data_IF_730996320867
#
_entry.id   IF_730996320867
#
_cell.length_a   1.000
_cell.length_b   1.000
_cell.length_c   1.000
_cell.angle_alpha   90.00
_cell.angle_beta   90.00
_cell.angle_gamma   90.00
#
_symmetry.space_group_name_H-M   'P 1'
#
loop_
_entity.id
_entity.type
_entity.pdbx_description
1 polymer ?
#
# COMPACT_ATOMS: atom_id res chain seq x y z
N UNK A 1 -16.96 6.41 -5.86
CA UNK A 1 -15.85 6.67 -6.32
C UNK A 1 -14.89 5.70 -7.37
N UNK A 2 -14.62 6.28 -8.15
CA UNK A 2 -13.50 5.67 -9.18
C UNK A 2 -12.53 4.86 -8.28
N UNK A 3 -11.34 4.02 -8.68
CA UNK A 3 -9.60 4.45 -8.28
C UNK A 3 -9.10 5.35 -8.41
N UNK A 4 -8.89 6.01 -9.56
CA UNK A 4 -8.54 6.88 -9.60
C UNK A 4 -8.93 8.35 -8.87
N UNK A 5 -10.00 8.43 -8.84
CA UNK A 5 -10.30 9.54 -7.78
C UNK A 5 -9.76 9.69 -6.42
N UNK A 6 -9.24 8.46 -6.01
CA UNK A 6 -9.02 7.79 -4.42
C UNK A 6 -7.72 8.10 -4.82
N UNK A 7 -7.20 7.74 -5.82
CA UNK A 7 -5.27 8.28 -5.74
C UNK A 7 -5.20 9.29 -5.87
N UNK A 8 -5.95 10.06 -6.04
CA UNK A 8 -5.57 11.78 -6.18
C UNK A 8 -5.75 12.39 -4.85
N UNK A 9 -6.50 11.89 -3.97
CA UNK A 9 -6.82 12.29 -2.44
C UNK A 9 -5.75 12.18 -1.66
N UNK A 10 -5.62 13.10 -0.78
CA UNK A 10 -4.34 13.17 0.25
C UNK A 10 -4.68 12.16 1.49
N UNK A 11 -3.71 11.79 1.47
CA UNK A 11 -3.99 10.21 2.99
C UNK A 11 -5.06 10.57 4.10
N UNK A 12 -4.59 11.85 4.53
CA UNK A 12 -5.84 12.20 5.42
C UNK A 12 -7.20 12.09 5.05
N UNK A 13 -7.60 12.69 4.15
CA UNK A 13 -8.91 12.31 3.25
C UNK A 13 -9.50 11.09 3.45
N UNK A 14 -8.93 10.47 2.57
CA UNK A 14 -9.06 8.97 2.73
C UNK A 14 -9.53 8.48 4.33
N UNK A 15 -8.19 8.46 5.08
CA UNK A 15 -8.84 8.16 6.30
C UNK A 15 -9.88 8.63 7.40
N UNK A 16 -10.04 10.19 6.88
CA UNK A 16 -11.21 10.76 7.76
C UNK A 16 -12.71 10.17 6.40
N UNK A 17 -12.48 9.98 5.42
CA UNK A 17 -13.55 9.35 4.86
C UNK A 17 -13.92 7.49 4.91
N UNK A 18 -12.61 6.95 5.52
CA UNK A 18 -13.26 5.46 6.27
C UNK A 18 -13.84 5.73 7.52
N UNK A 19 -13.38 6.72 8.03
CA UNK A 19 -14.16 6.73 9.34
C UNK A 19 -15.30 7.62 10.00
N UNK A 20 -15.72 8.70 8.31
CA UNK A 20 -17.17 8.55 8.16
C UNK A 20 -17.82 7.53 8.19
N UNK A 21 -17.03 6.40 6.60
CA UNK A 21 -18.34 5.05 6.50
C UNK A 21 -18.23 4.34 7.56
N UNK A 22 -17.10 4.22 8.54
CA UNK A 22 -17.24 3.39 9.59
C UNK A 22 -18.55 3.72 10.94
N UNK A 23 -18.38 5.23 10.70
CA UNK A 23 -19.45 5.65 11.70
C UNK A 23 -21.06 5.22 11.42
N UNK A 24 -21.26 5.68 9.59
CA UNK A 24 -22.29 5.33 9.24
C UNK A 24 -23.04 3.95 9.10
N UNK A 25 -21.78 2.95 8.74
CA UNK A 25 -22.08 1.59 8.82
C UNK A 25 -22.56 1.00 10.07
N UNK A 26 -21.99 2.06 11.36
CA UNK A 26 -22.09 1.61 12.83
C UNK A 26 -23.36 2.03 13.20
N UNK A 27 -24.06 3.24 12.79
CA UNK A 27 -25.56 3.60 12.78
C UNK A 27 -26.28 3.00 12.27
N UNK A 28 -26.28 2.98 11.01
CA UNK A 28 -27.15 2.05 9.73
C UNK A 28 -27.48 0.60 10.30
N UNK A 29 -26.41 -0.66 11.50
CA UNK A 29 -26.86 -1.67 12.27
C UNK A 29 -28.09 -1.18 13.46
N UNK A 30 -28.02 0.00 13.84
CA UNK A 30 -29.05 0.54 15.04
C UNK A 30 -30.29 0.56 14.53
N UNK A 31 -30.87 1.21 13.42
CA UNK A 31 -32.08 1.28 12.80
C UNK A 31 -32.80 -0.03 12.70
N UNK A 32 -33.92 0.08 13.02
CA UNK A 32 -34.81 -0.55 12.81
C UNK A 32 -35.76 -1.09 11.90
N UNK A 33 -35.24 0.00 10.26
CA UNK A 33 -35.72 0.20 9.05
C UNK A 33 -35.75 -0.91 8.52
N UNK A 34 -36.96 -2.13 7.89
CA UNK A 34 -36.90 -3.13 7.40
C UNK A 34 -35.91 -2.73 6.25
N UNK A 35 -35.34 -3.94 5.77
CA UNK A 35 -34.02 -4.40 5.03
C UNK A 35 -34.75 -4.67 3.57
N UNK A 36 -34.78 -3.10 2.96
CA UNK A 36 -34.89 -3.34 1.55
C UNK A 36 -34.06 -3.43 0.37
N UNK A 37 -34.11 -3.77 -0.98
CA UNK A 37 -33.62 -4.33 -1.74
C UNK A 37 -32.82 -3.08 -2.24
N UNK A 38 -32.92 -1.88 -1.86
CA UNK A 38 -32.48 -0.37 -1.97
C UNK A 38 -31.37 0.02 -0.96
N UNK A 39 -31.44 -0.55 -0.19
CA UNK A 39 -30.83 -0.71 1.27
C UNK A 39 -29.70 -1.39 1.27
N UNK A 40 -29.79 -2.51 0.84
CA UNK A 40 -29.09 -3.38 0.93
C UNK A 40 -27.92 -3.57 -0.89
N UNK A 41 -28.62 -2.67 -1.83
CA UNK A 41 -27.51 -2.15 -2.48
C UNK A 41 -26.94 -0.90 -2.00
N UNK A 42 -27.22 0.11 -1.22
CA UNK A 42 -26.54 0.93 -0.72
C UNK A 42 -25.16 0.62 0.30
N UNK A 43 -25.77 -0.58 0.91
CA UNK A 43 -24.67 -1.01 1.77
C UNK A 43 -23.24 -2.14 1.33
N UNK A 44 -23.65 -2.96 -0.31
CA UNK A 44 -22.43 -2.81 -0.93
C UNK A 44 -21.76 -2.28 -1.44
N UNK A 45 -22.45 -1.06 -1.89
CA UNK A 45 -21.82 0.37 -2.19
C UNK A 45 -20.75 0.70 -1.66
N UNK A 46 -21.11 1.12 -0.24
CA UNK A 46 -20.17 1.47 0.74
C UNK A 46 -19.20 0.34 1.42
N UNK A 47 -19.27 -0.91 1.39
CA UNK A 47 -18.80 -2.02 1.41
C UNK A 47 -17.61 -2.00 0.20
N UNK A 48 -17.85 -1.71 -0.86
CA UNK A 48 -17.06 -1.70 -2.15
C UNK A 48 -16.29 -0.11 -1.83
N UNK A 49 -16.72 0.81 -1.43
CA UNK A 49 -16.24 1.85 -1.71
C UNK A 49 -14.86 1.93 -0.48
N UNK A 50 -15.37 1.11 0.63
CA UNK A 50 -14.46 0.86 1.88
C UNK A 50 -13.04 -0.08 1.65
N UNK A 51 -13.26 -1.13 0.93
CA UNK A 51 -12.32 -1.90 -0.09
C UNK A 51 -11.68 -1.16 -0.90
N UNK A 52 -12.17 -0.30 -1.83
CA UNK A 52 -10.97 0.42 -2.58
C UNK A 52 -10.33 1.68 -1.70
N UNK A 53 -11.01 2.62 -0.88
CA UNK A 53 -10.04 3.12 -0.20
C UNK A 53 -8.75 2.59 0.62
N UNK A 54 -9.37 1.28 1.45
CA UNK A 54 -8.33 0.75 2.11
C UNK A 54 -7.18 0.22 1.03
N UNK A 55 -7.43 -0.30 -0.10
CA UNK A 55 -6.29 -0.53 -1.18
C UNK A 55 -5.88 0.19 -1.67
N UNK A 56 -5.84 1.70 -1.99
CA UNK A 56 -5.23 2.86 -1.55
C UNK A 56 -4.48 3.08 -0.59
N UNK A 57 -5.03 3.37 0.72
CA UNK A 57 -4.13 3.71 2.00
C UNK A 57 -2.92 2.65 2.54
N UNK A 58 -3.29 1.13 1.99
CA UNK A 58 -2.35 -0.05 2.28
C UNK A 58 -1.25 -0.02 1.60
N UNK A 59 -1.62 0.52 -0.11
CA UNK A 59 -0.69 0.44 -1.40
C UNK A 59 0.01 1.29 -0.86
N UNK A 60 -0.33 2.85 -0.16
CA UNK A 60 0.49 3.70 -0.48
C UNK A 60 1.56 3.28 0.69
N UNK A 61 1.26 2.97 1.94
CA UNK A 61 2.05 2.28 2.93
C UNK A 61 2.90 1.69 2.90
N UNK A 62 2.66 0.06 1.83
CA UNK A 62 3.42 -0.33 1.40
C UNK A 62 4.44 0.10 0.61
N UNK A 63 4.34 1.18 -0.25
CA UNK A 63 4.68 1.68 -1.26
C UNK A 63 6.00 2.05 -0.48
N UNK A 64 5.58 3.13 0.66
CA UNK A 64 6.94 4.10 1.49
C UNK A 64 7.83 3.09 2.33
N UNK A 65 7.76 1.82 2.52
CA UNK A 65 7.91 0.90 3.20
C UNK A 65 8.92 0.19 2.13
N UNK A 66 8.61 -0.08 1.36
CA UNK A 66 9.81 -0.54 0.01
C UNK A 66 10.58 0.32 -0.61
N UNK A 67 10.43 1.67 -0.34
CA UNK A 67 10.92 2.92 -0.73
C UNK A 67 12.26 2.62 0.13
N UNK A 68 11.35 2.54 1.79
CA UNK A 68 12.77 2.69 2.70
C UNK A 68 13.75 1.42 2.75
N UNK A 69 13.32 0.47 2.02
CA UNK A 69 13.89 -0.58 2.02
C UNK A 69 15.15 -0.62 1.36
N UNK A 70 14.78 -0.04 -0.12
CA UNK A 70 15.50 0.23 -1.26
C UNK A 70 16.49 1.35 -0.67
N UNK A 71 15.98 2.14 -0.09
CA UNK A 71 17.25 3.55 0.36
C UNK A 71 18.23 2.53 1.34
N UNK A 72 17.67 1.61 2.11
CA UNK A 72 19.10 0.86 3.25
C UNK A 72 19.92 -0.56 2.83
N UNK A 73 19.08 -1.04 1.10
CA UNK A 73 20.04 -2.13 0.82
C UNK A 73 20.46 -1.07 0.21
N UNK A 74 20.48 -0.15 -0.81
CA UNK A 74 21.40 0.28 -1.53
C UNK A 74 22.59 1.07 -0.72
N UNK A 75 22.19 1.79 0.63
CA UNK A 75 23.42 2.47 2.26
C UNK A 75 24.39 1.02 2.21
N UNK A 76 23.59 -0.37 2.35
CA UNK A 76 24.48 -1.25 2.95
C UNK A 76 25.64 -1.86 1.31
N UNK A 77 24.98 -1.72 -0.07
CA UNK A 77 25.42 -2.43 -1.29
C UNK A 77 26.89 -1.70 -1.17
N UNK A 78 27.04 0.23 -0.33
CA UNK A 78 27.65 1.33 -1.27
C UNK A 78 28.70 0.88 0.30
N UNK A 79 28.19 0.89 1.42
CA UNK A 79 29.05 0.41 2.48
C UNK A 79 30.17 -0.47 2.15
N UNK A 80 29.33 -1.96 1.54
CA UNK A 80 30.00 -3.56 1.34
C UNK A 80 31.56 -2.68 0.40
N UNK A 81 31.08 -1.57 -0.58
CA UNK A 81 32.31 -1.42 -1.55
C UNK A 81 32.34 -2.42 -2.57
N UNK A 82 33.58 -2.65 -3.07
CA UNK A 82 33.63 -3.69 -4.73
C UNK A 82 34.55 -4.87 -3.72
N UNK A 83 34.19 -5.83 -3.93
CA UNK A 83 34.97 -7.25 -3.26
C UNK A 83 36.34 -7.07 -3.56
N UNK A 84 36.68 -7.59 -2.46
CA UNK A 84 38.27 -7.75 -2.53
C UNK A 84 38.54 -8.96 -3.32
N UNK A 85 39.58 -8.90 -4.27
CA UNK A 85 39.91 -10.43 -5.35
C UNK A 85 39.91 -11.20 -4.16
N UNK A 86 39.37 -12.85 -4.57
CA UNK A 86 39.61 -13.90 -3.18
C UNK A 86 38.38 -13.83 -2.24
N UNK A 87 37.69 -12.58 -1.81
CA UNK A 87 36.79 -12.47 -1.06
C UNK A 87 35.65 -13.37 -1.48
N UNK A 88 34.95 -14.68 -1.35
CA UNK A 88 34.18 -15.20 -2.00
C UNK A 88 32.92 -14.98 -1.23
N UNK A 89 33.14 -14.78 0.31
CA UNK A 89 31.43 -14.39 0.76
C UNK A 89 31.38 -12.93 1.09
N UNK A 90 31.99 -12.04 0.94
CA UNK A 90 31.41 -10.76 0.54
C UNK A 90 30.84 -10.87 -0.72
N UNK A 91 31.48 -11.49 -1.78
CA UNK A 91 31.03 -11.43 -2.92
C UNK A 91 29.61 -12.26 -3.15
N UNK A 92 29.44 -13.69 -2.16
CA UNK A 92 28.37 -13.96 -1.85
C UNK A 92 27.29 -12.70 -1.42
N UNK A 93 27.60 -12.07 -0.21
CA UNK A 93 26.82 -11.14 0.65
C UNK A 93 26.46 -10.28 -0.64
N UNK A 94 27.23 -9.89 -1.11
CA UNK A 94 27.00 -8.43 -2.09
C UNK A 94 26.00 -8.91 -3.37
N UNK A 95 25.86 -10.27 -3.80
CA UNK A 95 24.96 -10.68 -4.52
C UNK A 95 23.34 -10.71 -3.89
N UNK A 96 23.63 -11.20 -2.98
CA UNK A 96 22.63 -11.83 -2.18
C UNK A 96 21.81 -10.09 -2.11
N UNK A 97 22.44 -9.25 -1.65
CA UNK A 97 21.77 -7.87 -1.36
C UNK A 97 21.46 -7.06 -2.36
N UNK A 98 22.04 -7.56 -3.22
CA UNK A 98 22.08 -7.45 -5.32
C UNK A 98 19.96 -7.63 -5.77
N UNK A 99 20.41 -9.11 -5.23
CA UNK A 99 18.85 -9.90 -5.86
C UNK A 99 17.69 -9.55 -4.71
N UNK A 100 18.43 -8.88 -3.35
CA UNK A 100 16.84 -8.24 -2.60
C UNK A 100 17.07 -7.36 -2.95
N UNK A 101 17.44 -6.13 -3.36
CA UNK A 101 17.04 -4.43 -4.11
C UNK A 101 16.29 -4.64 -5.08
N UNK A 102 16.66 -5.64 -6.25
CA UNK A 102 16.13 -6.16 -7.20
C UNK A 102 14.26 -6.31 -7.24
N UNK A 103 13.98 -6.85 -6.46
CA UNK A 103 13.35 -7.64 -5.54
C UNK A 103 12.14 -6.22 -5.24
N UNK A 104 12.90 -5.72 -4.06
CA UNK A 104 11.81 -4.48 -3.91
C UNK A 104 12.04 -3.27 -5.13
N UNK A 105 12.89 -3.17 -5.77
CA UNK A 105 12.50 -2.77 -6.99
C UNK A 105 11.42 -2.83 -7.82
N UNK A 106 11.03 -4.43 -8.08
CA UNK A 106 9.83 -5.07 -8.45
C UNK A 106 8.99 -4.63 -7.70
N UNK A 107 8.53 -4.53 -6.35
CA UNK A 107 7.58 -4.54 -5.69
C UNK A 107 7.18 -2.86 -5.51
N UNK A 108 7.98 -1.79 -5.38
CA UNK A 108 8.11 -0.60 -5.55
C UNK A 108 7.38 -0.22 -7.42
N UNK A 109 7.51 -0.46 -8.44
CA UNK A 109 6.89 -0.61 -10.11
C UNK A 109 5.42 -1.07 -9.39
N UNK A 110 5.84 -2.42 -9.15
CA UNK A 110 3.86 -2.85 -8.87
C UNK A 110 3.10 -2.28 -7.93
N UNK A 111 3.65 -1.38 -6.78
CA UNK A 111 2.57 -0.60 -5.72
C UNK A 111 2.56 0.68 -6.40
N UNK A 112 3.06 1.07 -7.25
CA UNK A 112 3.49 2.99 -7.58
C UNK A 112 2.26 2.97 -8.07
N UNK A 113 1.43 2.71 -9.28
CA UNK A 113 0.24 2.36 -9.62
C UNK A 113 -1.37 2.81 -8.95
N UNK A 114 -0.99 1.63 -7.40
CA UNK A 114 -1.70 1.70 -6.43
C UNK A 114 -1.94 3.01 -5.17
N UNK A 115 -0.70 3.74 -5.56
CA UNK A 115 -0.71 4.88 -4.64
C UNK A 115 -0.53 6.24 -5.16
N UNK A 116 -1.25 6.00 -6.35
CA UNK A 116 -1.35 7.41 -7.10
C UNK A 116 -0.38 8.34 -7.69
N UNK A 117 -0.37 9.05 -8.50
CA UNK A 117 1.07 9.32 -9.06
C UNK A 117 1.62 10.39 -8.32
#
# INVERSE_FOLDING_TARGET
MSFDALKGQPAKDLTAKLNQLSEENFKARFTTEAMTSQRGNEMLKRRREVARIRTVVEGRAALDRAKGEQTKLESLIKKLGAPHEGDTAQKRARTRLQSRLNQVKRTIRELTPLAGK
#
